data_IF_872401962137
#
_entry.id   IF_872401962137
#
_cell.length_a   1.000
_cell.length_b   1.000
_cell.length_c   1.000
_cell.angle_alpha   90.00
_cell.angle_beta   90.00
_cell.angle_gamma   90.00
#
_symmetry.space_group_name_H-M   'P 1'
#
loop_
_entity.id
_entity.type
_entity.pdbx_description
1 polymer ?
#
# COMPACT_ATOMS: atom_id res chain seq x y z
N UNK A 1 -5.08 -5.03 -17.94
CA UNK A 1 -4.25 -6.34 -17.81
C UNK A 1 -6.16 -7.03 -17.00
N UNK A 2 -6.98 -7.71 -17.73
CA UNK A 2 -7.96 -8.05 -16.59
C UNK A 2 -8.22 -9.72 -16.16
N UNK A 3 -8.21 -9.55 -15.23
CA UNK A 3 -8.00 -11.30 -14.39
C UNK A 3 -9.17 -11.42 -14.62
N UNK A 4 -8.90 -12.94 -15.04
CA UNK A 4 -9.63 -13.63 -15.46
C UNK A 4 -10.40 -14.52 -14.81
N UNK A 5 -11.98 -14.25 -14.04
CA UNK A 5 -12.29 -15.36 -13.46
C UNK A 5 -12.07 -16.83 -13.29
N UNK A 6 -12.20 -17.31 -14.67
CA UNK A 6 -12.39 -19.01 -15.08
C UNK A 6 -10.83 -19.41 -14.86
N UNK A 7 -9.47 -18.12 -15.14
CA UNK A 7 -8.80 -18.67 -15.19
C UNK A 7 -7.97 -18.88 -13.65
N UNK A 8 -8.51 -17.80 -12.63
CA UNK A 8 -8.03 -18.04 -11.51
C UNK A 8 -8.81 -19.33 -10.87
N UNK A 9 -9.94 -19.29 -10.95
CA UNK A 9 -10.70 -20.59 -10.67
C UNK A 9 -10.64 -22.13 -11.40
N UNK A 10 -9.93 -22.17 -12.05
CA UNK A 10 -9.05 -23.42 -12.38
C UNK A 10 -7.68 -23.48 -11.82
N UNK A 11 -6.81 -22.45 -11.85
CA UNK A 11 -5.66 -22.81 -11.00
C UNK A 11 -6.32 -22.68 -9.24
N UNK A 12 -7.25 -22.57 -8.90
CA UNK A 12 -7.57 -22.67 -7.67
C UNK A 12 -7.59 -24.18 -7.30
N UNK A 13 -8.73 -24.64 -8.06
CA UNK A 13 -9.22 -25.90 -8.31
C UNK A 13 -7.81 -26.92 -8.41
N UNK A 14 -6.73 -27.04 -9.35
CA UNK A 14 -5.52 -27.41 -9.42
C UNK A 14 -4.83 -27.28 -8.13
N UNK A 15 -4.08 -26.44 -7.83
CA UNK A 15 -3.90 -26.10 -6.27
C UNK A 15 -4.37 -26.55 -5.39
N UNK A 16 -5.18 -26.60 -5.00
CA UNK A 16 -6.34 -27.38 -3.56
C UNK A 16 -6.11 -28.51 -4.09
N UNK A 17 -6.66 -29.58 -5.40
CA UNK A 17 -6.04 -31.11 -5.67
C UNK A 17 -5.04 -31.54 -5.06
N UNK A 18 -4.10 -30.50 -5.77
CA UNK A 18 -2.44 -30.97 -5.58
C UNK A 18 -1.81 -30.88 -4.11
N UNK A 19 -2.51 -30.37 -3.08
CA UNK A 19 -2.84 -30.92 -1.76
C UNK A 19 -3.19 -31.58 -1.19
N UNK A 20 -4.31 -31.95 -1.90
CA UNK A 20 -5.33 -33.33 -1.78
C UNK A 20 -6.53 -32.61 -0.68
N UNK A 21 -6.92 -31.55 -1.08
CA UNK A 21 -7.59 -30.51 0.56
C UNK A 21 -9.44 -30.51 -0.50
N UNK A 22 -10.40 -31.06 -0.04
CA UNK A 22 -11.79 -31.25 -0.21
C UNK A 22 -11.85 -29.14 -0.82
N UNK A 23 -13.17 -28.93 -1.21
CA UNK A 23 -13.50 -27.75 -1.18
C UNK A 23 -13.88 -27.35 0.08
N UNK A 24 -14.63 -28.26 0.94
CA UNK A 24 -15.29 -27.74 2.24
C UNK A 24 -13.63 -27.63 3.54
N UNK A 25 -12.56 -28.49 3.18
CA UNK A 25 -11.28 -28.16 3.82
C UNK A 25 -10.45 -26.28 3.42
N UNK A 26 -10.78 -26.41 2.32
CA UNK A 26 -10.16 -25.39 1.51
C UNK A 26 -11.27 -24.12 2.87
N UNK A 27 -12.54 -24.21 2.14
CA UNK A 27 -13.66 -23.23 2.72
C UNK A 27 -13.36 -23.22 4.34
N UNK A 28 -13.26 -24.13 4.62
CA UNK A 28 -12.54 -23.71 6.08
C UNK A 28 -11.26 -23.09 6.78
N UNK A 29 -10.46 -23.49 6.10
CA UNK A 29 -9.20 -22.77 6.28
C UNK A 29 -9.21 -21.15 5.74
N UNK A 30 -9.73 -20.63 4.78
CA UNK A 30 -10.29 -19.25 4.56
C UNK A 30 -11.40 -18.86 5.40
N UNK A 31 -11.84 -19.55 6.11
CA UNK A 31 -13.32 -18.84 7.02
C UNK A 31 -14.14 -18.44 5.94
N UNK A 32 -14.48 -19.35 4.90
CA UNK A 32 -15.86 -18.97 3.93
C UNK A 32 -16.70 -19.96 3.84
N UNK A 33 -17.79 -20.20 3.04
CA UNK A 33 -18.50 -21.10 2.71
C UNK A 33 -17.79 -22.27 1.70
N UNK A 34 -18.01 -23.56 1.89
CA UNK A 34 -17.78 -24.44 0.72
C UNK A 34 -18.49 -23.92 -0.87
N UNK A 35 -19.56 -23.45 -0.51
CA UNK A 35 -20.25 -23.17 -2.06
C UNK A 35 -19.25 -21.55 -2.57
N UNK A 36 -18.98 -20.75 -1.50
CA UNK A 36 -18.18 -19.73 -2.36
C UNK A 36 -16.60 -20.14 -2.88
N UNK A 37 -16.02 -20.86 -2.46
CA UNK A 37 -14.78 -21.72 -3.02
C UNK A 37 -15.70 -22.92 -4.52
N UNK A 38 -16.46 -23.09 -4.36
CA UNK A 38 -16.98 -23.95 -5.65
C UNK A 38 -17.83 -22.59 -7.03
N UNK A 39 -18.03 -21.53 -6.47
CA UNK A 39 -18.60 -21.00 -7.15
C UNK A 39 -17.06 -19.76 -8.15
N UNK A 40 -15.66 -20.09 -7.17
CA UNK A 40 -14.67 -19.50 -7.38
C UNK A 40 -14.09 -20.77 -8.69
N UNK A 41 -14.21 -21.91 -8.28
CA UNK A 41 -13.71 -23.01 -9.17
C UNK A 41 -14.38 -23.08 -10.47
N UNK A 42 -15.54 -22.64 -10.49
CA UNK A 42 -16.17 -22.51 -11.65
C UNK A 42 -16.12 -21.12 -12.79
N UNK A 43 -15.51 -20.11 -11.86
CA UNK A 43 -15.61 -18.84 -12.06
C UNK A 43 -16.53 -18.12 -12.65
N UNK A 44 -17.63 -18.00 -11.26
CA UNK A 44 -18.91 -17.31 -11.46
C UNK A 44 -18.60 -16.08 -10.47
N UNK A 45 -17.37 -16.26 -10.00
CA UNK A 45 -17.03 -15.83 -9.00
C UNK A 45 -15.84 -15.11 -8.55
N UNK A 46 -15.26 -14.13 -8.19
CA UNK A 46 -13.37 -14.16 -7.89
C UNK A 46 -13.19 -13.97 -6.19
N UNK A 47 -12.76 -14.73 -6.00
CA UNK A 47 -11.44 -14.24 -4.52
C UNK A 47 -11.11 -12.52 -4.30
N UNK A 48 -11.42 -12.16 -3.49
CA UNK A 48 -10.53 -10.70 -3.51
C UNK A 48 -9.09 -11.33 -3.03
N UNK A 49 -8.42 -10.10 -3.09
CA UNK A 49 -7.14 -9.93 -3.15
C UNK A 49 -6.54 -10.73 -1.84
N UNK A 50 -7.35 -10.03 -0.64
CA UNK A 50 -6.62 -10.74 0.75
C UNK A 50 -6.85 -12.53 0.48
N UNK A 51 -7.82 -12.78 0.24
CA UNK A 51 -8.12 -14.04 0.17
C UNK A 51 -7.29 -15.01 -1.12
N UNK A 52 -7.06 -14.31 -1.72
CA UNK A 52 -6.21 -14.71 -2.89
C UNK A 52 -4.66 -14.99 -1.97
N UNK A 53 -4.05 -13.80 -1.22
CA UNK A 53 -2.77 -14.22 -0.82
C UNK A 53 -2.86 -15.57 0.54
N UNK A 54 -4.01 -15.35 1.09
CA UNK A 54 -4.16 -16.57 1.96
C UNK A 54 -4.68 -18.15 1.17
N UNK A 55 -4.99 -18.10 0.70
CA UNK A 55 -4.95 -19.29 -0.63
C UNK A 55 -3.69 -19.43 -1.25
N UNK A 56 -2.69 -18.14 -1.55
CA UNK A 56 -1.18 -18.55 -2.07
C UNK A 56 -0.20 -19.38 -1.18
N UNK A 57 -0.59 -18.79 0.22
CA UNK A 57 -0.04 -19.26 1.35
C UNK A 57 -0.78 -20.60 1.95
N UNK A 58 -1.91 -21.10 1.70
CA UNK A 58 -1.58 -22.68 1.73
C UNK A 58 -1.59 -23.59 0.80
N UNK A 59 -1.42 -22.94 -0.44
CA UNK A 59 -1.56 -23.69 -1.32
C UNK A 59 0.35 -23.94 -1.41
N UNK A 60 1.19 -22.91 -0.42
CA UNK A 60 2.52 -22.86 -0.85
C UNK A 60 3.41 -22.23 -2.56
N UNK A 61 2.50 -21.34 -2.83
CA UNK A 61 2.59 -20.66 -4.58
C UNK A 61 2.77 -19.40 -4.02
N UNK A 62 3.66 -18.60 -4.85
CA UNK A 62 3.42 -17.32 -5.25
C UNK A 62 1.96 -16.58 -5.74
N UNK A 63 1.42 -15.75 -5.26
CA UNK A 63 0.29 -14.86 -5.55
C UNK A 63 0.19 -14.79 -7.08
N UNK A 64 1.46 -14.92 -8.01
CA UNK A 64 1.26 -14.68 -9.30
C UNK A 64 0.87 -15.59 -9.86
N UNK A 65 1.06 -17.00 -9.20
CA UNK A 65 0.42 -18.50 -9.72
C UNK A 65 -0.99 -17.61 -10.37
N UNK A 66 -1.61 -17.13 -9.38
CA UNK A 66 -3.02 -16.76 -10.19
C UNK A 66 -3.12 -15.73 -11.48
N UNK A 67 -2.38 -15.16 -11.72
CA UNK A 67 -1.92 -14.71 -12.68
C UNK A 67 -1.98 -15.19 -13.84
N UNK A 68 -2.73 -14.69 -14.78
CA UNK A 68 -2.49 -15.21 -16.14
C UNK A 68 -0.53 -15.07 -16.74
N UNK A 69 0.25 -16.05 -16.81
CA UNK A 69 1.50 -16.18 -17.08
C UNK A 69 1.34 -16.13 -18.97
N UNK A 70 1.99 -15.60 -19.57
CA UNK A 70 2.05 -15.58 -20.86
C UNK A 70 3.10 -16.57 -20.93
N UNK A 71 2.31 -17.83 -21.89
CA UNK A 71 2.98 -18.71 -22.02
C UNK A 71 4.14 -18.25 -22.94
N UNK A 72 5.24 -18.31 -23.08
CA UNK A 72 6.76 -18.57 -23.93
C UNK A 72 6.52 -19.82 -24.40
N UNK A 73 6.11 -20.20 -25.52
CA UNK A 73 6.58 -21.08 -25.82
C UNK A 73 7.94 -21.10 -26.59
N UNK A 74 8.63 -21.34 -25.69
CA UNK A 74 10.15 -22.26 -25.32
C UNK A 74 9.61 -23.99 -25.28
N UNK A 75 9.51 -24.73 -26.45
CA UNK A 75 9.51 -26.31 -26.95
C UNK A 75 10.99 -26.69 -26.56
N UNK A 76 11.44 -27.08 -25.48
CA UNK A 76 12.38 -27.59 -25.22
C UNK A 76 12.13 -29.26 -25.37
N UNK A 77 12.57 -29.51 -26.46
CA UNK A 77 12.59 -30.97 -27.05
C UNK A 77 13.71 -31.84 -26.52
N UNK A 78 12.81 -32.74 -25.05
CA UNK A 78 13.97 -33.44 -24.63
C UNK A 78 13.74 -34.56 -24.89
N UNK A 79 14.41 -35.45 -26.08
CA UNK A 79 14.74 -36.53 -26.39
C UNK A 79 15.07 -37.44 -25.98
N UNK A 80 15.30 -38.79 -24.72
CA UNK A 80 15.67 -39.79 -24.54
C UNK A 80 17.07 -40.21 -24.15
N UNK A 81 17.52 -39.69 -22.53
CA UNK A 81 18.10 -41.46 -22.20
C UNK A 81 18.30 -41.76 -21.06
N UNK A 82 17.95 -42.97 -20.99
CA UNK A 82 17.74 -43.56 -19.75
C UNK A 82 18.85 -43.81 -18.98
N UNK A 83 19.10 -43.27 -17.90
CA UNK A 83 20.26 -43.86 -16.32
C UNK A 83 19.99 -43.75 -15.12
N UNK A 84 19.60 -44.79 -14.54
CA UNK A 84 19.27 -45.16 -13.02
C UNK A 84 20.50 -44.19 -11.48
N UNK A 85 19.71 -42.99 -11.43
CA UNK A 85 20.86 -42.61 -10.40
C UNK A 85 19.87 -42.56 -9.17
N UNK A 86 20.16 -42.67 -8.04
CA UNK A 86 19.55 -42.31 -6.30
C UNK A 86 18.81 -41.05 -6.08
N UNK A 87 18.00 -41.32 -5.87
CA UNK A 87 16.42 -40.46 -5.02
C UNK A 87 17.38 -39.46 -4.10
N UNK A 88 17.99 -38.74 -3.63
CA UNK A 88 18.22 -37.20 -3.10
C UNK A 88 16.77 -36.74 -2.98
N UNK A 89 16.13 -36.87 -2.10
CA UNK A 89 15.12 -35.59 -1.86
C UNK A 89 15.88 -34.46 -1.81
N UNK A 90 15.73 -33.31 -2.36
CA UNK A 90 16.21 -32.02 -2.40
C UNK A 90 15.23 -31.10 -1.40
N UNK A 91 15.99 -31.16 -0.24
CA UNK A 91 15.82 -30.25 0.73
C UNK A 91 15.25 -28.98 0.14
N UNK A 92 14.10 -28.84 0.39
CA UNK A 92 13.74 -26.95 -0.46
C UNK A 92 14.01 -26.06 0.82
N UNK A 93 15.25 -25.39 0.85
CA UNK A 93 15.48 -24.18 1.81
C UNK A 93 14.49 -22.92 1.15
N UNK A 94 13.62 -22.54 1.87
CA UNK A 94 13.11 -21.42 1.20
C UNK A 94 13.58 -20.34 0.81
N UNK A 95 13.41 -19.76 -0.29
CA UNK A 95 14.46 -18.68 -0.77
C UNK A 95 13.60 -17.39 -0.24
N UNK A 96 14.21 -17.21 0.96
CA UNK A 96 13.80 -15.92 1.36
C UNK A 96 13.68 -14.61 0.50
N UNK A 97 13.81 -14.93 -0.51
CA UNK A 97 13.81 -13.58 -1.57
C UNK A 97 12.65 -13.39 -2.99
N UNK A 98 11.52 -14.46 -3.18
CA UNK A 98 10.75 -13.87 -3.78
C UNK A 98 9.34 -12.66 -3.72
N UNK A 99 10.22 -11.77 -3.39
CA UNK A 99 9.76 -10.55 -3.60
C UNK A 99 7.96 -10.63 -4.66
N UNK A 100 7.08 -10.24 -4.43
CA UNK A 100 5.81 -10.42 -4.82
C UNK A 100 6.21 -9.82 -6.37
N UNK A 101 6.40 -10.67 -7.71
CA UNK A 101 6.64 -10.21 -9.08
C UNK A 101 5.67 -9.84 -9.81
N UNK A 102 4.11 -9.36 -9.60
CA UNK A 102 3.31 -8.54 -10.11
C UNK A 102 3.17 -7.28 -9.46
N UNK A 103 2.91 -6.93 -10.74
CA UNK A 103 2.68 -5.23 -11.06
C UNK A 103 1.11 -4.36 -10.92
N UNK A 104 0.77 -4.15 -9.89
CA UNK A 104 -0.63 -3.24 -10.07
C UNK A 104 -0.35 -1.79 -10.65
N UNK A 105 0.74 -1.68 -10.90
CA UNK A 105 0.89 -0.21 -11.60
C UNK A 105 -0.04 0.10 -12.98
N UNK A 106 -0.92 1.30 -13.16
CA UNK A 106 -1.40 1.53 -14.26
C UNK A 106 -2.86 1.16 -13.93
N UNK A 107 -3.51 0.37 -12.24
CA UNK A 107 -4.41 0.03 -12.48
C UNK A 107 -5.75 0.81 -12.33
N UNK A 108 -6.52 0.53 -12.13
CA UNK A 108 -8.08 1.43 -11.56
C UNK A 108 -8.59 0.30 -10.25
N UNK A 109 -8.17 0.51 -9.20
CA UNK A 109 -8.79 0.11 -7.75
C UNK A 109 -9.94 0.23 -7.49
N UNK A 110 -11.32 -0.11 -7.28
CA UNK A 110 -11.99 0.08 -6.45
C UNK A 110 -13.10 -0.88 -5.22
N UNK A 111 -12.96 -0.20 -4.10
CA UNK A 111 -13.30 -0.91 -3.55
C UNK A 111 -12.59 -2.09 -2.99
N UNK A 112 -10.90 -2.39 -3.11
CA UNK A 112 -9.99 -3.19 -3.22
C UNK A 112 -9.82 -3.65 -1.79
N UNK A 113 -9.27 -4.70 -1.12
CA UNK A 113 -8.69 -4.99 0.29
C UNK A 113 -7.50 -5.13 0.64
N UNK A 114 -6.25 -4.66 0.83
CA UNK A 114 -5.06 -4.86 0.47
C UNK A 114 -4.73 -5.01 2.39
N UNK A 115 -5.34 -4.72 2.89
CA UNK A 115 -5.01 -4.84 4.57
C UNK A 115 -4.41 -5.61 5.05
N UNK A 116 -3.39 -5.79 5.99
CA UNK A 116 -2.26 -6.76 6.39
C UNK A 116 -1.42 -7.36 5.29
N UNK A 117 -1.18 -7.37 3.93
CA UNK A 117 -0.53 -7.39 2.89
C UNK A 117 0.81 -6.34 3.39
N UNK A 118 1.70 -7.72 2.90
CA UNK A 118 3.19 -7.10 2.94
C UNK A 118 4.01 -6.85 1.52
N UNK A 119 5.06 -6.62 1.09
CA UNK A 119 6.12 -6.25 0.06
C UNK A 119 5.53 -5.54 -0.95
N UNK A 120 4.06 -4.48 -0.85
CA UNK A 120 3.64 -3.75 -1.70
C UNK A 120 4.78 -2.57 -2.35
N UNK A 121 5.71 -2.92 -1.96
CA UNK A 121 6.40 -1.73 -3.00
C UNK A 121 6.77 -1.76 -4.28
N UNK A 122 6.88 -0.31 -5.05
CA UNK A 122 6.74 -0.61 -6.54
C UNK A 122 5.24 -0.60 -7.11
N UNK A 123 4.39 -1.10 -6.36
CA UNK A 123 3.22 -2.23 -6.99
C UNK A 123 2.01 -1.20 -7.78
N UNK A 124 1.80 -0.04 -7.34
CA UNK A 124 0.75 1.10 -7.56
C UNK A 124 0.88 2.18 -7.91
N UNK A 125 2.07 2.51 -8.67
CA UNK A 125 2.22 3.78 -9.22
C UNK A 125 1.60 3.77 -10.65
N UNK A 126 1.11 5.21 -11.03
CA UNK A 126 0.04 5.33 -12.35
C UNK A 126 -1.27 4.86 -12.00
N UNK A 127 -1.59 4.89 -10.86
CA UNK A 127 -2.81 3.97 -10.26
C UNK A 127 -4.20 5.21 -10.14
N UNK A 128 -5.06 4.65 -10.36
CA UNK A 128 -6.45 5.38 -9.32
C UNK A 128 -6.85 4.07 -8.48
N UNK A 129 -7.13 5.01 -7.06
CA UNK A 129 -7.44 3.93 -5.58
C UNK A 129 -8.59 5.01 -5.76
N UNK A 130 -9.76 4.13 -5.32
CA UNK A 130 -11.18 4.50 -4.61
C UNK A 130 -11.41 3.49 -3.81
N UNK A 131 -12.02 3.97 -2.41
CA UNK A 131 -12.50 3.67 -1.48
C UNK A 131 -11.40 1.92 -1.10
N UNK A 132 -10.31 2.20 -1.24
CA UNK A 132 -9.57 0.79 -1.14
C UNK A 132 -9.31 0.88 0.21
N UNK A 133 -9.01 -0.34 0.44
CA UNK A 133 -8.20 -0.50 2.32
C UNK A 133 -6.81 -0.91 2.38
N UNK A 134 -5.74 -0.39 3.21
CA UNK A 134 -4.55 -0.34 3.21
C UNK A 134 -4.35 -1.10 4.93
N UNK A 135 -5.31 -1.18 5.59
CA UNK A 135 -5.12 -1.32 6.98
C UNK A 135 -4.66 -1.78 7.10
N UNK A 136 -2.97 -1.57 8.26
CA UNK A 136 -2.10 -2.19 9.11
C UNK A 136 -1.39 -3.02 7.74
N UNK A 137 -1.19 -2.86 6.35
CA UNK A 137 -0.12 -3.32 5.42
C UNK A 137 1.03 -2.91 5.54
N UNK A 138 1.78 -3.29 5.23
CA UNK A 138 3.54 -2.80 4.72
C UNK A 138 3.51 -2.37 3.52
N UNK A 139 3.86 -0.57 3.65
CA UNK A 139 4.12 -0.32 2.22
C UNK A 139 5.45 0.97 2.41
N UNK A 140 6.08 0.19 3.02
CA UNK A 140 7.27 0.67 3.50
C UNK A 140 8.19 0.58 1.97
N UNK A 141 8.85 1.18 1.68
CA UNK A 141 9.57 2.01 0.36
C UNK A 141 8.84 2.13 -0.63
N UNK A 142 7.67 2.33 -0.54
CA UNK A 142 6.77 2.16 -1.81
C UNK A 142 6.59 3.48 -2.41
N UNK A 143 6.82 3.40 -3.84
CA UNK A 143 7.18 4.69 -4.67
C UNK A 143 5.76 4.76 -5.02
N UNK A 144 4.64 5.84 -5.20
CA UNK A 144 3.44 6.37 -5.87
C UNK A 144 3.82 7.61 -6.69
N UNK A 145 3.71 7.58 -7.93
CA UNK A 145 4.05 8.53 -8.59
C UNK A 145 2.99 8.64 -9.81
N UNK A 146 2.18 9.99 -9.96
CA UNK A 146 1.38 10.32 -10.71
C UNK A 146 -0.09 9.27 -10.39
N UNK A 147 -0.40 8.89 -8.86
CA UNK A 147 -1.91 8.26 -8.81
C UNK A 147 -3.01 9.10 -8.42
N UNK A 148 -3.88 8.68 -8.28
CA UNK A 148 -4.96 9.86 -7.66
C UNK A 148 -5.56 8.88 -7.11
N UNK A 149 -5.50 8.92 -5.56
CA UNK A 149 -5.85 8.09 -4.52
C UNK A 149 -6.81 8.97 -3.36
N UNK A 150 -8.41 8.31 -3.71
CA UNK A 150 -9.63 8.87 -2.91
C UNK A 150 -10.32 8.21 -1.93
N UNK A 151 -10.67 8.82 -1.06
CA UNK A 151 -11.20 7.77 0.04
C UNK A 151 -10.94 6.77 0.23
N UNK A 152 -9.36 6.10 0.40
CA UNK A 152 -9.05 5.03 1.08
C UNK A 152 -8.14 5.25 2.43
N UNK A 153 -8.36 3.70 3.20
CA UNK A 153 -7.76 4.13 4.15
C UNK A 153 -6.81 2.97 4.57
N UNK A 154 -5.28 3.88 5.00
CA UNK A 154 -3.93 3.54 5.35
C UNK A 154 -3.80 3.81 7.03
N UNK A 155 -4.78 3.28 7.52
CA UNK A 155 -4.84 3.40 9.00
C UNK A 155 -3.74 2.29 9.23
N UNK A 156 -2.65 2.78 10.27
CA UNK A 156 -2.10 1.41 10.96
C UNK A 156 -1.07 0.94 10.29
N UNK A 157 -0.87 1.56 9.00
CA UNK A 157 0.00 1.37 7.90
C UNK A 157 1.49 1.64 8.16
N UNK A 158 2.61 0.85 7.51
CA UNK A 158 3.50 1.45 7.59
C UNK A 158 4.12 1.99 5.74
N UNK A 159 4.50 3.74 5.93
CA UNK A 159 4.67 4.18 5.20
C UNK A 159 6.36 4.46 4.88
N UNK A 160 7.01 4.32 5.49
CA UNK A 160 8.34 4.47 5.49
C UNK A 160 9.20 4.51 4.74
N UNK A 161 9.89 5.29 4.54
CA UNK A 161 11.08 5.58 2.99
C UNK A 161 9.71 5.52 2.23
N UNK A 162 8.80 5.79 1.81
CA UNK A 162 8.61 5.85 0.58
C UNK A 162 8.38 7.19 0.15
N UNK A 163 8.09 7.22 -1.04
CA UNK A 163 8.15 8.32 -2.14
C UNK A 163 6.34 8.20 -2.75
N UNK A 164 5.61 9.73 -2.64
CA UNK A 164 4.48 9.87 -3.10
C UNK A 164 4.94 10.95 -3.87
N UNK A 165 5.16 10.99 -5.31
CA UNK A 165 5.57 12.31 -6.43
C UNK A 165 4.44 12.54 -7.49
N UNK A 166 4.06 13.74 -7.46
CA UNK A 166 2.93 13.74 -8.49
C UNK A 166 1.44 13.19 -8.10
N UNK A 167 1.11 13.12 -6.99
CA UNK A 167 -0.01 12.61 -6.74
C UNK A 167 -0.84 13.39 -5.84
N UNK A 168 -2.34 13.00 -5.92
CA UNK A 168 -3.65 13.57 -5.51
C UNK A 168 -3.87 12.65 -4.63
N UNK A 169 -4.26 13.57 -3.61
CA UNK A 169 -4.61 12.58 -2.52
C UNK A 169 -6.18 12.95 -1.14
N UNK A 170 -7.18 12.56 -1.64
CA UNK A 170 -8.16 13.33 -1.00
C UNK A 170 -8.76 12.09 0.09
N UNK A 171 -9.48 12.50 1.18
CA UNK A 171 -10.22 12.34 2.13
C UNK A 171 -9.98 10.77 2.14
N UNK A 172 -8.33 10.80 2.42
CA UNK A 172 -7.71 9.59 2.76
C UNK A 172 -7.62 9.33 4.45
N UNK A 173 -7.66 8.24 5.08
CA UNK A 173 -7.51 7.92 6.31
C UNK A 173 -5.90 7.62 6.38
N UNK A 174 -5.03 8.26 7.45
CA UNK A 174 -3.81 7.86 7.98
C UNK A 174 -3.26 7.28 9.44
N UNK A 175 -4.70 7.18 10.18
CA UNK A 175 -4.31 7.48 11.31
C UNK A 175 -3.34 6.15 11.95
N UNK A 176 -3.06 6.88 13.12
CA UNK A 176 -2.04 6.04 13.52
C UNK A 176 -1.13 5.18 12.34
N UNK A 177 -0.70 5.57 11.45
CA UNK A 177 0.11 5.16 10.39
C UNK A 177 1.56 5.75 10.44
N UNK A 178 2.85 5.06 10.37
CA UNK A 178 3.72 5.35 10.10
C UNK A 178 4.08 6.20 8.90
N UNK A 179 4.77 7.31 8.46
CA UNK A 179 5.19 7.66 7.61
C UNK A 179 6.33 8.51 7.69
N UNK A 180 7.49 7.75 8.77
CA UNK A 180 8.77 8.06 8.92
C UNK A 180 9.70 8.51 7.86
N UNK A 181 10.48 9.34 7.33
CA UNK A 181 11.12 9.19 5.96
C UNK A 181 10.43 9.29 4.71
N UNK A 182 9.08 9.50 5.04
CA UNK A 182 8.49 9.60 3.88
C UNK A 182 8.83 10.77 3.06
N UNK A 183 8.94 11.04 1.46
CA UNK A 183 8.65 11.92 0.81
C UNK A 183 8.08 12.84 0.23
N UNK A 184 6.62 13.50 0.07
CA UNK A 184 5.94 13.84 -0.70
C UNK A 184 6.36 15.31 -1.53
N UNK A 185 6.00 15.07 -3.07
CA UNK A 185 6.96 16.06 -3.82
C UNK A 185 5.88 16.23 -5.05
N UNK A 186 5.60 17.16 -5.37
CA UNK A 186 4.86 18.00 -5.90
C UNK A 186 2.92 17.20 -5.76
N UNK A 187 2.24 17.26 -4.51
CA UNK A 187 1.73 15.84 -4.89
C UNK A 187 0.41 17.26 -3.89
N UNK A 188 -0.62 17.15 -4.43
CA UNK A 188 -2.09 17.13 -3.69
C UNK A 188 -2.66 16.58 -2.24
N UNK A 189 -2.33 17.19 -0.91
CA UNK A 189 -2.46 16.23 -0.43
C UNK A 189 -4.11 17.23 0.64
N UNK A 190 -5.61 16.79 0.13
CA UNK A 190 -6.44 17.14 1.09
C UNK A 190 -7.77 16.51 1.69
N UNK A 191 -7.98 17.04 2.73
CA UNK A 191 -9.16 16.43 3.51
C UNK A 191 -8.52 15.42 3.94
N UNK A 192 -7.59 15.14 4.50
CA UNK A 192 -6.97 14.11 4.76
C UNK A 192 -6.91 13.66 6.43
N UNK A 193 -6.87 12.41 7.37
CA UNK A 193 -6.86 12.58 8.80
C UNK A 193 -5.27 11.66 8.60
N UNK A 194 -4.79 12.76 9.44
CA UNK A 194 -2.83 12.30 9.72
C UNK A 194 -3.35 11.93 11.41
N UNK A 195 -4.44 11.87 12.01
CA UNK A 195 -4.67 11.67 13.28
C UNK A 195 -3.42 10.99 14.10
N UNK A 196 -2.42 11.21 15.04
CA UNK A 196 -1.56 10.17 15.84
C UNK A 196 -0.56 9.78 14.69
N UNK A 197 -0.55 10.31 13.77
CA UNK A 197 0.32 9.45 12.34
C UNK A 197 1.85 10.32 13.42
N UNK A 198 2.66 9.22 12.75
CA UNK A 198 4.24 9.47 12.53
C UNK A 198 4.84 9.94 11.39
N UNK A 199 5.12 11.84 11.76
CA UNK A 199 5.81 12.45 10.52
C UNK A 199 7.63 12.37 10.49
N UNK A 200 7.80 12.01 11.69
CA UNK A 200 9.16 12.30 11.98
C UNK A 200 9.96 12.02 10.44
N UNK A 201 11.03 13.03 10.42
CA UNK A 201 11.85 12.96 8.94
C UNK A 201 11.16 12.74 7.77
N UNK A 202 10.09 13.37 7.50
CA UNK A 202 8.58 13.75 6.71
C UNK A 202 9.59 14.56 5.72
N UNK A 203 9.55 14.48 4.36
CA UNK A 203 9.75 15.55 3.26
C UNK A 203 8.50 16.16 2.13
N UNK A 204 8.22 17.72 2.99
CA UNK A 204 6.99 18.12 1.55
C UNK A 204 7.83 19.07 0.85
N UNK A 205 7.72 18.91 -0.62
CA UNK A 205 8.44 19.76 -1.39
C UNK A 205 7.53 19.67 -2.64
N UNK A 206 7.00 20.92 -2.98
CA UNK A 206 6.10 21.83 -3.30
C UNK A 206 4.74 21.40 -3.50
N UNK A 207 4.57 20.90 -2.29
CA UNK A 207 3.15 19.86 -1.93
C UNK A 207 2.05 20.98 -1.23
N UNK A 208 0.98 20.65 -1.93
CA UNK A 208 -0.20 21.35 -1.09
C UNK A 208 -0.98 20.56 -0.04
N UNK A 209 -0.75 21.11 0.96
CA UNK A 209 -1.61 20.42 2.36
C UNK A 209 -3.03 21.09 2.45
N UNK A 210 -3.77 20.76 2.72
CA UNK A 210 -4.97 21.66 2.64
C UNK A 210 -6.66 20.96 3.37
N UNK A 211 -7.08 21.72 4.43
CA UNK A 211 -7.73 20.82 5.36
C UNK A 211 -7.65 19.46 5.82
N UNK A 212 -6.50 18.94 6.37
CA UNK A 212 -6.21 18.22 7.42
C UNK A 212 -6.22 18.15 8.25
N UNK A 213 -7.04 16.78 9.24
CA UNK A 213 -6.60 16.70 10.35
C UNK A 213 -5.71 16.06 10.60
N UNK A 214 -4.81 17.18 11.90
CA UNK A 214 -3.58 16.74 11.91
C UNK A 214 -3.47 15.93 13.87
N UNK A 215 -4.29 16.13 14.33
CA UNK A 215 -4.57 15.51 15.57
C UNK A 215 -3.04 14.61 16.23
N UNK A 216 -2.19 15.29 17.62
CA UNK A 216 -1.27 14.45 18.07
C UNK A 216 -1.01 13.54 16.72
N UNK A 217 -0.30 14.04 16.21
CA UNK A 217 1.00 13.89 15.02
C UNK A 217 2.17 14.21 15.69
N UNK A 218 3.03 13.25 15.72
CA UNK A 218 4.70 13.43 15.71
C UNK A 218 5.08 14.47 14.81
N UNK A 219 5.89 15.98 15.13
CA UNK A 219 6.52 16.33 13.56
C UNK A 219 8.04 16.21 14.35
N UNK A 220 8.57 15.75 14.24
CA UNK A 220 10.32 15.89 14.28
C UNK A 220 11.25 15.55 13.22
N UNK A 221 12.17 16.60 13.08
CA UNK A 221 13.30 16.53 11.83
C UNK A 221 12.36 16.86 10.44
N UNK A 222 11.53 16.86 10.46
CA UNK A 222 10.66 16.97 9.47
C UNK A 222 10.95 18.42 8.25
N UNK A 223 10.58 18.30 7.22
CA UNK A 223 10.92 19.51 6.19
C UNK A 223 10.16 19.98 5.17
N UNK A 224 9.47 20.99 4.94
CA UNK A 224 8.51 21.85 4.26
C UNK A 224 9.26 22.62 3.52
N UNK A 225 9.21 22.54 1.72
CA UNK A 225 9.86 23.46 1.02
C UNK A 225 9.26 23.81 -0.28
N UNK A 226 9.03 25.12 -0.51
CA UNK A 226 8.39 25.79 -1.64
C UNK A 226 6.49 24.56 -1.65
N UNK A 227 5.98 24.81 -0.24
CA UNK A 227 4.97 23.90 -0.04
C UNK A 227 3.70 25.04 0.16
N UNK A 228 2.54 24.96 0.08
CA UNK A 228 1.18 25.15 0.69
C UNK A 228 0.96 25.10 1.54
N UNK A 229 0.43 25.76 2.53
CA UNK A 229 -0.43 24.63 3.98
C UNK A 229 -1.53 25.83 4.10
N UNK A 230 -2.66 25.41 4.14
CA UNK A 230 -3.89 25.85 4.35
C UNK A 230 -4.98 24.96 5.01
N UNK A 231 -6.05 26.34 5.40
CA UNK A 231 -6.96 25.86 6.70
C UNK A 231 -7.07 24.45 6.86
N UNK A 232 -5.71 24.11 7.79
CA UNK A 232 -5.32 23.45 8.75
C UNK A 232 -5.17 23.50 10.28
N UNK A 233 -5.22 22.86 10.86
CA UNK A 233 -4.99 22.90 12.11
C UNK A 233 -3.35 21.94 12.94
N UNK A 234 -2.36 22.50 13.24
CA UNK A 234 -1.50 21.59 14.29
C UNK A 234 -1.95 21.54 15.13
N UNK A 235 -1.25 20.83 15.58
CA UNK A 235 -1.46 20.03 17.30
C UNK A 235 -0.60 18.89 17.92
N UNK A 236 -0.02 19.43 18.89
CA UNK A 236 1.03 18.36 19.69
C UNK A 236 2.41 19.20 18.92
N UNK A 237 3.63 18.58 19.64
CA UNK A 237 5.03 18.57 19.32
C UNK A 237 5.63 18.77 17.97
N UNK A 238 6.58 19.81 17.65
CA UNK A 238 6.62 20.26 16.02
C UNK A 238 8.08 20.39 16.95
N UNK A 239 9.07 19.53 16.65
CA UNK A 239 10.72 19.59 17.50
C UNK A 239 11.25 19.63 15.92
N UNK A 240 12.47 20.31 15.51
CA UNK A 240 13.48 20.55 14.67
C UNK A 240 13.13 20.57 13.16
N UNK A 241 11.84 20.91 13.03
CA UNK A 241 11.28 21.18 11.86
C UNK A 241 11.55 22.44 11.18
N UNK A 242 11.92 22.30 9.79
CA UNK A 242 12.35 23.73 8.84
C UNK A 242 10.89 23.53 7.92
N UNK A 243 10.78 24.79 7.60
CA UNK A 243 9.78 25.68 6.75
C UNK A 243 10.40 26.47 6.22
N UNK A 244 10.63 26.04 4.53
CA UNK A 244 11.62 27.21 3.78
C UNK A 244 10.54 27.27 2.58
N UNK A 245 10.02 28.96 2.34
CA UNK A 245 9.81 29.08 0.88
C UNK A 245 8.58 28.42 1.13
N UNK A 246 7.73 28.78 2.15
CA UNK A 246 6.04 28.11 2.40
C UNK A 246 5.24 28.97 2.99
N UNK A 247 3.86 28.79 2.05
CA UNK A 247 2.78 29.70 2.19
C UNK A 247 2.05 29.31 3.43
N UNK A 248 1.44 30.14 4.47
CA UNK A 248 0.29 29.41 5.20
C UNK A 248 -0.94 30.25 5.04
N UNK A 249 -1.99 30.13 4.83
CA UNK A 249 -3.20 30.68 5.35
C UNK A 249 -4.27 29.76 5.65
N UNK A 250 -4.92 31.12 6.81
CA UNK A 250 -5.99 29.87 7.92
C UNK A 250 -5.22 28.66 8.56
N UNK A 251 -4.52 28.94 8.81
CA UNK A 251 -3.75 28.14 10.07
C UNK A 251 -3.95 28.21 11.33
N UNK A 252 -3.88 27.27 12.27
CA UNK A 252 -4.05 27.51 13.70
C UNK A 252 -3.14 26.37 13.90
N UNK A 253 -2.12 26.81 14.93
CA UNK A 253 -1.42 26.19 16.25
C UNK A 253 -2.16 26.20 16.80
N UNK A 254 -2.81 24.64 17.54
CA UNK A 254 -3.63 24.96 18.77
C UNK A 254 -3.13 23.86 19.85
N UNK A 255 -2.86 24.19 21.36
CA UNK A 255 -2.43 23.21 21.96
C UNK A 255 -0.75 22.88 21.37
N UNK A 256 0.30 23.30 20.54
CA UNK A 256 1.19 23.07 19.92
C UNK A 256 2.44 23.56 20.89
N UNK A 257 3.42 22.67 21.01
CA UNK A 257 4.58 23.10 20.92
C UNK A 257 5.65 23.25 20.17
N UNK A 258 6.29 24.54 19.60
CA UNK A 258 7.28 24.56 18.97
C UNK A 258 8.65 24.50 19.44
N UNK A 259 9.55 23.65 19.17
CA UNK A 259 11.16 23.65 19.35
C UNK A 259 11.74 23.36 17.97
N UNK A 260 12.93 24.31 18.59
CA UNK A 260 14.43 24.24 17.47
C UNK A 260 13.92 24.55 15.95
N UNK A 261 12.34 25.06 16.05
CA UNK A 261 11.69 24.88 14.46
C UNK A 261 11.70 26.13 13.48
N UNK A 262 12.17 26.30 12.41
CA UNK A 262 13.24 27.04 11.89
C UNK A 262 11.87 27.58 10.61
N UNK A 263 11.74 28.81 10.43
CA UNK A 263 10.20 29.76 9.45
C UNK A 263 11.20 30.58 8.46
N UNK A 264 11.30 30.42 7.27
CA UNK A 264 12.66 31.02 6.66
C UNK A 264 11.51 31.09 5.43
N UNK A 265 11.69 32.79 4.81
CA UNK A 265 11.15 33.37 3.90
C UNK A 265 9.17 32.98 3.64
N UNK A 266 8.68 33.17 4.28
CA UNK A 266 7.02 32.44 4.64
C UNK A 266 6.56 33.62 4.23
N UNK A 267 5.34 33.14 3.44
CA UNK A 267 4.10 34.18 3.44
C UNK A 267 2.74 33.46 4.48
N UNK A 268 3.07 34.47 5.15
CA UNK A 268 2.05 34.17 6.40
C UNK A 268 0.46 35.24 5.92
N UNK A 269 -0.81 34.70 6.13
CA UNK A 269 -2.31 34.85 5.97
C UNK A 269 -3.29 34.39 7.31
N UNK A 270 -4.06 34.97 8.41
CA UNK A 270 -4.91 34.63 9.11
C UNK A 270 -4.18 33.07 9.79
N UNK A 271 -2.96 33.33 9.99
CA UNK A 271 -2.89 32.56 11.27
C UNK A 271 -3.16 32.62 13.20
N UNK A 272 -3.19 31.88 13.54
CA UNK A 272 -3.42 31.72 14.79
C UNK A 272 -2.41 30.78 15.94
N UNK A 273 -2.90 31.12 16.82
CA UNK A 273 -1.87 30.47 17.65
C UNK A 273 -2.75 30.71 19.11
N UNK A 274 -3.54 29.60 19.21
CA UNK A 274 -4.45 29.48 20.56
C UNK A 274 -3.48 28.12 21.55
N UNK A 275 -3.83 28.62 22.53
CA UNK A 275 -3.78 27.40 23.79
C UNK A 275 -5.00 26.90 24.76
#
# INVERSE_FOLDING_TARGET
MMLNSKSIGNKISEARKNINLSQAELAKQVSISPQAVGKWERGESMPDITTLNRLAEIFGVDLNYFAETFKSNTIVDLTATTEKQSVEIPTITPNKNSGLSWNMSSGNWVDADFSGLNNLKDKFSTSNMKNCKFIGSDLSNLTLKANNIVDCDFSYSNLRNSKIQACNLSNNKFIESSLIDTEFSASEIKNCNFSKANFSGVELKKTEFKNCIIENVVWKLSSFELSHIYDTVFNGTIEECSFDNCSFSKVTFKNATIINTFFKSQKLKGIQFID
#
